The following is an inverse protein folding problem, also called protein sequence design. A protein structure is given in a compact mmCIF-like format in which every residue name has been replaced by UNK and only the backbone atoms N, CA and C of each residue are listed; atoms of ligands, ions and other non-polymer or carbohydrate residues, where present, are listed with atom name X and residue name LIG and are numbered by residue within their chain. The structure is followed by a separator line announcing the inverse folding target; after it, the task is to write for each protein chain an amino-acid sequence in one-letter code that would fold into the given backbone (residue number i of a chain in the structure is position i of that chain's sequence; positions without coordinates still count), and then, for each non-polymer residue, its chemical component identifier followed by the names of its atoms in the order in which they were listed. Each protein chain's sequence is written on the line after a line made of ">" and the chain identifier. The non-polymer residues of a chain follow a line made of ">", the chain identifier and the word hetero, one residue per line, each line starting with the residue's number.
data_IF_937576087297
#
_entry.id   IF_937576087297
#
_cell.length_a   1.000
_cell.length_b   1.000
_cell.length_c   1.000
_cell.angle_alpha   90.00
_cell.angle_beta   90.00
_cell.angle_gamma   90.00
#
_symmetry.space_group_name_H-M   'P 1'
#
loop_
_entity.id
_entity.type
_entity.pdbx_description
1 polymer ?
#
# COMPACT_ATOMS: atom_id res chain seq x y z
N UNK A 1 -14.91 -14.93 -2.37
CA UNK A 1 -14.37 -14.21 -1.40
C UNK A 1 -12.87 -13.14 -1.79
N UNK A 2 -12.88 -11.58 -1.75
CA UNK A 2 -11.91 -10.89 -2.68
C UNK A 2 -11.23 -11.00 -2.21
N UNK A 3 -9.26 -11.32 -2.78
CA UNK A 3 -8.13 -11.36 -1.95
C UNK A 3 -7.61 -10.07 -2.16
N UNK A 4 -7.39 -9.05 -0.88
CA UNK A 4 -6.95 -7.71 -0.99
C UNK A 4 -5.54 -7.92 -0.72
N UNK A 5 -4.75 -7.11 -0.97
CA UNK A 5 -3.50 -6.59 -0.70
C UNK A 5 -3.37 -5.28 -0.46
N UNK A 6 -3.05 -4.75 0.79
CA UNK A 6 -2.41 -3.62 1.27
C UNK A 6 -0.98 -3.29 1.30
N UNK A 7 -0.65 -2.25 0.35
CA UNK A 7 0.43 -1.40 0.36
C UNK A 7 0.62 -0.05 0.97
N UNK A 8 1.78 0.06 1.13
CA UNK A 8 2.10 1.63 1.89
C UNK A 8 0.94 0.98 3.61
N UNK A 9 0.26 0.02 4.02
CA UNK A 9 -0.67 0.03 4.64
C UNK A 9 -0.88 0.90 6.12
N UNK A 10 0.17 1.05 6.50
CA UNK A 10 0.67 2.32 7.86
C UNK A 10 -0.17 1.67 9.00
N UNK A 11 -1.01 2.33 9.42
CA UNK A 11 -1.72 1.36 10.94
C UNK A 11 -2.69 1.14 10.94
N UNK A 12 -3.68 0.49 9.24
CA UNK A 12 -4.47 -0.19 8.56
C UNK A 12 -5.80 0.78 8.33
N UNK A 13 -5.57 2.17 7.42
CA UNK A 13 -6.60 2.96 7.41
C UNK A 13 -7.61 2.61 6.71
N UNK A 14 -7.45 1.81 5.20
CA UNK A 14 -7.61 1.02 4.30
C UNK A 14 -8.40 -0.13 4.85
N UNK A 15 -7.53 -0.90 5.67
CA UNK A 15 -8.37 -2.12 6.23
C UNK A 15 -9.91 -1.17 7.01
N UNK A 16 -9.93 -0.70 7.63
CA UNK A 16 -10.52 -0.10 8.57
C UNK A 16 -11.63 0.11 7.19
N UNK A 17 -11.65 0.97 6.25
CA UNK A 17 -12.74 1.32 4.99
C UNK A 17 -13.20 0.44 4.24
N UNK A 18 -12.15 -0.86 4.16
CA UNK A 18 -13.21 -2.18 3.46
C UNK A 18 -14.31 -2.84 4.46
N UNK A 19 -13.83 -2.52 6.07
CA UNK A 19 -14.82 -2.84 7.05
C UNK A 19 -16.32 -2.60 6.83
N UNK A 20 -15.85 -1.16 6.54
CA UNK A 20 -17.34 -0.32 6.16
C UNK A 20 -18.25 -0.54 5.14
N UNK A 21 -17.49 -1.42 3.98
CA UNK A 21 -18.37 -2.34 2.80
C UNK A 21 -18.18 -3.63 3.41
N UNK A 22 -20.07 -3.74 2.75
CA UNK A 22 -20.49 -4.68 2.41
C UNK A 22 -19.77 -5.98 1.30
N UNK A 23 -18.45 -6.10 1.72
CA UNK A 23 -17.89 -6.94 0.78
C UNK A 23 -17.67 -8.35 1.26
N UNK A 24 -17.21 -9.30 0.72
CA UNK A 24 -17.23 -10.29 1.65
C UNK A 24 -15.24 -11.16 0.83
N UNK A 25 -14.45 -9.97 2.14
CA UNK A 25 -12.77 -10.08 1.36
C UNK A 25 -11.47 -11.22 2.52
N UNK A 26 -10.50 -10.69 2.25
CA UNK A 26 -9.48 -11.37 3.06
C UNK A 26 -8.17 -10.54 2.98
N UNK A 27 -7.59 -9.88 3.82
CA UNK A 27 -6.25 -9.43 3.92
C UNK A 27 -5.19 -10.45 3.64
N UNK A 28 -4.58 -10.44 2.30
CA UNK A 28 -3.69 -11.29 2.16
C UNK A 28 -2.45 -11.34 2.48
N UNK A 29 -1.63 -9.67 2.68
CA UNK A 29 -0.75 -9.58 3.67
C UNK A 29 -0.93 -7.41 3.35
N UNK A 30 -0.69 -7.28 4.58
CA UNK A 30 -0.36 -5.78 4.52
C UNK A 30 1.20 -5.36 4.85
N UNK A 31 1.55 -4.75 3.76
CA UNK A 31 3.17 -4.45 3.92
C UNK A 31 3.35 -2.96 4.17
N UNK A 32 4.12 -2.48 5.14
CA UNK A 32 4.78 -1.32 5.58
C UNK A 32 6.38 -1.13 5.92
N UNK A 33 7.15 -0.15 5.51
CA UNK A 33 9.05 -0.38 5.94
C UNK A 33 8.84 -0.40 7.41
N UNK A 34 7.77 0.84 8.26
CA UNK A 34 7.06 1.36 8.89
C UNK A 34 7.12 0.76 10.49
N UNK A 35 8.47 0.38 11.23
CA UNK A 35 7.79 -1.02 11.88
C UNK A 35 7.10 -0.37 13.04
N UNK A 36 7.04 1.01 13.60
CA UNK A 36 5.93 1.55 14.72
C UNK A 36 4.37 0.99 13.94
N UNK A 37 3.98 1.51 12.74
CA UNK A 37 3.50 1.21 11.96
C UNK A 37 2.60 0.06 12.07
N UNK A 38 3.46 -0.77 12.25
CA UNK A 38 3.13 -2.12 11.76
C UNK A 38 2.76 -2.87 13.11
N UNK A 39 3.70 -2.15 14.38
CA UNK A 39 2.97 -2.87 15.50
C UNK A 39 1.59 -2.07 15.89
N UNK A 40 1.00 -1.11 15.54
CA UNK A 40 -0.39 -0.31 15.78
C UNK A 40 -1.42 -1.30 14.67
N UNK A 41 -0.54 -1.85 13.65
CA UNK A 41 -1.60 -2.65 12.90
C UNK A 41 -1.67 -3.73 13.37
N UNK A 42 -1.14 -4.47 13.78
CA UNK A 42 -1.02 -5.92 14.07
C UNK A 42 -2.07 -5.65 15.49
N UNK A 43 -1.67 -4.93 16.21
CA UNK A 43 -2.83 -4.58 17.60
C UNK A 43 -4.50 -4.18 17.22
N UNK A 44 -4.73 -3.94 15.82
CA UNK A 44 -5.61 -3.69 15.57
C UNK A 44 -6.45 -4.73 14.45
N UNK A 45 -5.59 -5.59 14.22
CA UNK A 45 -5.66 -6.97 13.05
C UNK A 45 -4.66 -7.85 13.59
N UNK A 46 -4.75 -8.51 14.11
CA UNK A 46 -4.11 -9.13 14.90
C UNK A 46 -3.72 -10.44 14.04
N UNK A 47 -4.84 -10.90 12.99
CA UNK A 47 -4.64 -12.34 12.00
C UNK A 47 -4.23 -11.80 10.89
N UNK A 48 -4.15 -10.60 10.62
CA UNK A 48 -3.34 -10.23 8.97
C UNK A 48 -2.05 -10.53 8.93
N UNK A 49 -1.21 -11.22 8.00
CA UNK A 49 0.06 -11.25 7.57
C UNK A 49 1.14 -10.02 7.19
N UNK A 50 1.79 -9.35 8.13
CA UNK A 50 2.10 -8.36 8.50
C UNK A 50 3.55 -8.40 7.10
N UNK A 51 3.86 -7.21 6.44
CA UNK A 51 5.46 -8.21 6.26
C UNK A 51 6.56 -6.37 6.16
N UNK A 52 6.93 -6.49 7.07
CA UNK A 52 8.33 -5.48 7.20
C UNK A 52 9.49 -5.50 6.40
N UNK A 53 8.44 -4.64 5.24
CA UNK A 53 10.05 -4.65 3.90
C UNK A 53 9.31 -3.62 2.39
N UNK A 54 10.69 -3.00 2.35
CA UNK A 54 10.06 -2.23 1.01
C UNK A 54 9.49 -2.69 -0.01
N UNK A 55 8.22 -2.31 -0.69
CA UNK A 55 7.58 -3.06 -1.94
C UNK A 55 8.69 -3.24 -2.83
N UNK A 56 9.47 -2.95 -3.30
CA UNK A 56 10.58 -2.79 -4.44
C UNK A 56 11.13 -4.11 -4.21
N UNK A 57 11.48 -5.04 -2.87
CA UNK A 57 12.43 -5.58 -2.72
C UNK A 57 11.68 -6.81 -2.74
N UNK A 58 10.45 -6.95 -2.96
CA UNK A 58 9.50 -8.05 -3.10
C UNK A 58 9.65 -8.72 -4.25
N UNK A 59 9.64 -9.88 -4.46
CA UNK A 59 10.08 -10.85 -5.82
C UNK A 59 8.65 -10.84 -6.28
N UNK A 60 8.69 -11.27 -8.59
CA UNK A 60 7.57 -11.29 -8.90
C UNK A 60 6.28 -12.95 -8.22
N UNK A 61 7.39 -14.18 -7.52
CA UNK A 61 6.95 -14.74 -7.33
C UNK A 61 5.94 -15.05 -5.86
N UNK A 62 6.53 -13.94 -5.20
CA UNK A 62 5.69 -13.74 -3.84
C UNK A 62 4.31 -12.67 -4.54
N UNK A 63 4.76 -11.75 -5.53
CA UNK A 63 3.21 -11.12 -5.79
C UNK A 63 2.30 -12.11 -6.62
N UNK A 64 2.95 -13.11 -7.17
CA UNK A 64 1.49 -14.14 -7.83
C UNK A 64 1.17 -15.53 -7.09
N UNK A 65 1.92 -15.59 -5.68
CA UNK A 65 1.59 -15.89 -4.66
C UNK A 65 0.33 -15.71 -4.15
N UNK A 66 0.33 -14.15 -3.37
CA UNK A 66 -0.49 -13.99 -2.63
C UNK A 66 -1.82 -13.52 -3.59
N UNK A 67 -1.65 -13.86 -5.20
CA UNK A 67 -2.89 -13.76 -5.63
C UNK A 67 -4.38 -12.77 -5.28
N UNK A 68 -4.00 -11.93 -5.60
CA UNK A 68 -4.62 -10.48 -5.25
C UNK A 68 -5.45 -10.33 -6.49
N UNK A 69 -6.73 -9.93 -5.85
CA UNK A 69 -7.89 -9.45 -7.05
C UNK A 69 -7.87 -7.86 -6.69
N UNK A 70 -7.86 -7.68 -5.47
CA UNK A 70 -7.98 -5.61 -4.94
C UNK A 70 -6.54 -5.23 -4.46
N UNK A 71 -5.88 -4.34 -4.95
CA UNK A 71 -4.61 -3.79 -3.99
C UNK A 71 -5.06 -2.65 -3.55
N UNK A 72 -5.06 -2.36 -2.45
CA UNK A 72 -4.96 -1.45 -1.96
C UNK A 72 -3.72 -0.26 -1.62
N UNK A 73 -4.02 1.33 -1.40
CA UNK A 73 -2.45 1.85 -1.18
C UNK A 73 -2.93 3.00 -0.75
N UNK A 74 -1.81 3.36 0.20
CA UNK A 74 -1.83 4.90 0.65
C UNK A 74 -0.04 5.63 0.62
N UNK A 75 0.52 5.25 -0.59
CA UNK A 75 1.81 5.55 -0.94
C UNK A 75 1.99 7.04 0.16
N UNK A 76 3.32 7.45 0.07
CA UNK A 76 3.49 8.59 1.43
C UNK A 76 3.62 9.39 -0.11
N UNK A 77 3.10 10.80 0.14
CA UNK A 77 2.76 12.40 0.09
C UNK A 77 3.57 13.18 -0.14
N UNK A 78 5.45 12.51 -0.39
CA UNK A 78 5.97 13.75 -0.42
C UNK A 78 7.14 12.69 -1.72
N UNK A 79 7.43 14.24 -2.93
CA UNK A 79 7.51 15.08 -2.66
C UNK A 79 6.44 16.12 -3.21
N UNK A 80 5.25 16.00 -3.57
CA UNK A 80 4.38 16.54 -4.33
C UNK A 80 3.64 17.49 -3.17
N UNK A 81 4.01 17.94 -2.47
CA UNK A 81 3.30 19.37 -1.29
C UNK A 81 4.33 20.32 -1.46
N UNK A 82 3.68 21.21 -1.76
CA UNK A 82 4.01 22.42 -1.95
C UNK A 82 5.30 23.33 -0.58
N UNK A 83 5.17 22.78 0.53
CA UNK A 83 6.34 23.01 1.42
C UNK A 83 7.40 21.92 1.64
N UNK A 84 7.34 20.78 1.05
CA UNK A 84 8.69 20.10 0.67
C UNK A 84 9.87 20.38 0.38
N UNK A 85 10.78 19.67 -0.39
CA UNK A 85 11.82 20.17 -0.89
C UNK A 85 11.63 19.79 -2.19
N UNK A 86 11.87 20.36 -3.07
CA UNK A 86 11.64 19.96 -4.96
C UNK A 86 12.10 18.50 -5.18
N UNK A 87 12.45 17.44 -4.10
CA UNK A 87 13.63 16.45 -4.79
C UNK A 87 12.47 15.33 -5.56
N UNK A 88 11.44 15.98 -6.51
CA UNK A 88 10.73 14.98 -7.05
C UNK A 88 11.11 13.72 -7.63
N UNK A 89 12.05 13.30 -7.99
CA UNK A 89 12.64 12.31 -8.30
C UNK A 89 13.73 11.64 -7.66
N UNK A 90 14.43 12.66 -6.86
CA UNK A 90 15.43 11.81 -5.83
C UNK A 90 14.83 11.25 -4.85
N UNK A 91 13.47 11.46 -4.49
CA UNK A 91 12.84 10.94 -2.97
C UNK A 91 12.30 9.41 -3.04
N UNK A 92 13.54 8.43 -2.27
CA UNK A 92 13.33 6.97 -2.64
C UNK A 92 12.01 6.42 -1.87
N UNK A 93 11.14 7.27 -1.31
CA UNK A 93 9.71 6.85 -0.75
C UNK A 93 9.11 6.73 -1.92
N UNK A 94 8.89 7.19 -3.17
CA UNK A 94 8.16 7.48 -4.73
C UNK A 94 8.81 6.18 -5.51
N UNK A 95 10.26 5.91 -5.12
CA UNK A 95 10.40 4.34 -6.05
C UNK A 95 9.52 3.41 -5.99
N UNK A 96 9.01 2.69 -5.09
CA UNK A 96 8.02 1.65 -4.68
C UNK A 96 6.95 1.90 -4.96
N UNK A 97 6.65 3.03 -5.15
CA UNK A 97 4.98 3.22 -6.23
C UNK A 97 5.33 3.28 -7.65
N UNK A 98 6.63 4.01 -8.04
CA UNK A 98 7.15 3.91 -9.65
C UNK A 98 7.36 2.36 -10.08
N UNK A 99 8.01 1.79 -9.16
CA UNK A 99 7.79 0.20 -9.52
C UNK A 99 7.06 -0.50 -9.79
N UNK A 100 6.16 -0.48 -8.85
CA UNK A 100 4.68 -1.55 -8.92
C UNK A 100 3.91 -0.67 -10.33
N UNK A 101 3.94 0.82 -10.78
CA UNK A 101 3.12 1.08 -11.99
C UNK A 101 4.13 0.31 -13.51
N UNK A 102 5.19 0.02 -12.99
CA UNK A 102 6.11 -0.21 -14.50
C UNK A 102 5.71 -1.69 -14.15
N UNK A 103 5.34 -2.44 -13.06
CA UNK A 103 5.71 -3.48 -13.31
C UNK A 103 4.01 -4.64 -13.56
N UNK A 104 2.94 -3.99 -13.34
CA UNK A 104 1.75 -4.73 -12.83
C UNK A 104 0.61 -4.13 -14.15
N UNK A 105 0.18 -5.22 -14.47
CA UNK A 105 -1.35 -4.96 -14.95
C UNK A 105 -2.21 -5.34 -14.61
N UNK A 106 -2.68 -3.90 -13.23
CA UNK A 106 -3.82 -4.61 -12.42
C UNK A 106 -5.35 -3.99 -12.93
N UNK A 107 -5.95 -4.59 -12.56
CA UNK A 107 -7.28 -4.24 -13.24
C UNK A 107 -8.19 -2.87 -12.06
N UNK A 108 -8.03 -3.13 -10.76
CA UNK A 108 -8.79 -1.76 -10.29
C UNK A 108 -7.73 -1.55 -8.78
N UNK A 109 -8.04 -0.37 -8.53
CA UNK A 109 -6.38 0.47 -7.83
C UNK A 109 -7.17 1.50 -7.15
N UNK A 110 -7.13 1.38 -5.83
CA UNK A 110 -7.71 2.69 -4.81
C UNK A 110 -6.50 2.80 -4.20
N UNK A 111 -6.28 4.03 -4.53
CA UNK A 111 -5.55 5.30 -4.37
C UNK A 111 -6.26 6.17 -3.27
N UNK A 112 -5.94 6.74 -1.59
CA UNK A 112 -5.89 7.62 -1.33
C UNK A 112 -4.76 8.50 -1.40
N UNK A 113 -4.98 9.51 -1.79
CA UNK A 113 -4.02 10.90 -1.81
C UNK A 113 -4.49 11.82 -1.65
N UNK A 114 -4.23 12.52 -0.43
CA UNK A 114 -5.00 14.27 0.24
C UNK A 114 -4.38 15.27 -1.01
N UNK A 115 -4.60 15.41 -2.50
CA UNK A 115 -4.53 15.84 -3.14
C UNK A 115 -3.08 15.40 -4.53
N UNK A 116 -3.79 15.38 -5.40
CA UNK A 116 -3.39 15.33 -6.76
C UNK A 116 -3.54 16.54 -7.89
N UNK A 117 -3.10 17.55 -8.04
CA UNK A 117 -3.45 18.50 -8.83
C UNK A 117 -2.27 18.25 -9.78
N UNK A 118 -2.91 17.12 -11.02
CA UNK A 118 -2.02 17.61 -12.69
C UNK A 118 -3.00 18.71 -12.98
N UNK A 119 -2.00 19.51 -13.40
CA UNK A 119 -1.89 21.04 -14.54
C UNK A 119 -1.32 20.51 -15.47
#
# INVERSE_FOLDING_TARGET
>A
MLRVLELFSGIGGMHCALDFLDLNYEIVAAIDINPTANVVYSSNFPNVPIINRSIETISLKQWEKWNADLWTMSPPCQPFTRQGKQEDLNDRRTDGFVHLMKTTKQSYLLLNQTHFIIN
#
